data_IF_359106331563
#
_entry.id   IF_359106331563
#
_cell.length_a   1.000
_cell.length_b   1.000
_cell.length_c   1.000
_cell.angle_alpha   90.00
_cell.angle_beta   90.00
_cell.angle_gamma   90.00
#
_symmetry.space_group_name_H-M   'P 1'
#
loop_
_entity.id
_entity.type
_entity.pdbx_description
1 polymer ?
#
# COMPACT_ATOMS: atom_id res chain seq x y z
N UNK A 1 -5.21 4.73 34.43
CA UNK A 1 -3.78 4.37 33.93
C UNK A 1 -3.35 3.12 33.36
N UNK A 2 -2.28 3.58 32.59
CA UNK A 2 -1.99 2.40 31.84
C UNK A 2 -2.62 1.45 31.04
N UNK A 3 -1.93 1.45 29.60
CA UNK A 3 -1.10 1.85 29.03
C UNK A 3 -0.16 0.43 28.61
N UNK A 4 -0.19 -0.04 27.04
CA UNK A 4 0.76 -0.66 26.66
C UNK A 4 0.16 -2.35 26.55
N UNK A 5 -0.50 -2.96 25.69
CA UNK A 5 -0.54 -4.51 26.13
C UNK A 5 0.64 -4.47 24.59
N UNK A 6 1.61 -5.04 24.96
CA UNK A 6 3.16 -5.43 24.49
C UNK A 6 2.58 -6.39 23.46
N UNK A 7 1.72 -6.01 22.24
CA UNK A 7 1.87 -7.36 21.28
C UNK A 7 3.26 -7.48 20.43
N UNK A 8 4.04 -8.75 21.31
CA UNK A 8 5.10 -9.61 20.44
C UNK A 8 4.26 -10.22 19.39
N UNK A 9 4.94 -9.85 17.99
CA UNK A 9 4.79 -10.12 16.96
C UNK A 9 4.46 -12.06 16.63
N UNK A 10 3.54 -12.79 16.18
CA UNK A 10 3.46 -13.63 15.01
C UNK A 10 3.77 -13.52 14.23
N UNK A 11 5.18 -14.01 13.55
CA UNK A 11 5.98 -14.00 12.49
C UNK A 11 4.37 -13.94 10.72
N UNK A 12 4.51 -13.20 10.00
CA UNK A 12 4.60 -13.69 8.74
C UNK A 12 3.97 -15.03 7.81
N UNK A 13 2.88 -15.77 8.64
CA UNK A 13 1.78 -16.61 8.11
C UNK A 13 0.84 -16.58 8.50
N UNK A 14 0.06 -15.76 8.42
CA UNK A 14 -1.10 -15.37 8.26
C UNK A 14 -1.78 -14.41 7.55
N UNK A 15 -1.55 -14.44 6.24
CA UNK A 15 -2.54 -14.68 5.18
C UNK A 15 -4.09 -14.95 5.03
N UNK A 16 -4.87 -14.44 5.87
CA UNK A 16 -6.10 -14.83 5.83
C UNK A 16 -6.86 -13.41 5.02
N UNK A 17 -6.99 -13.20 3.91
CA UNK A 17 -7.77 -12.54 3.04
C UNK A 17 -9.03 -12.61 2.94
N UNK A 18 -10.10 -11.96 3.71
CA UNK A 18 -12.07 -12.03 3.66
C UNK A 18 -12.03 -11.85 1.96
N UNK A 19 -12.31 -13.21 1.81
CA UNK A 19 -13.60 -13.29 0.25
C UNK A 19 -14.83 -12.43 -0.08
N UNK A 20 -14.47 -11.87 -1.05
CA UNK A 20 -15.84 -11.24 -1.72
C UNK A 20 -16.19 -9.46 -1.74
N UNK A 21 -15.22 -8.88 -0.93
CA UNK A 21 -15.69 -7.84 -0.79
C UNK A 21 -14.47 -6.33 -1.45
N UNK A 22 -13.52 -7.30 -1.49
CA UNK A 22 -12.42 -6.35 -1.70
C UNK A 22 -11.26 -5.95 -3.12
N UNK A 23 -12.53 -5.71 -3.97
CA UNK A 23 -12.33 -5.63 -5.23
C UNK A 23 -12.19 -4.19 -5.94
N UNK A 24 -13.79 -3.66 -5.44
CA UNK A 24 -13.76 -2.29 -5.54
C UNK A 24 -13.09 -1.46 -5.03
N UNK A 25 -13.11 -1.73 -3.66
CA UNK A 25 -11.92 -0.80 -2.70
C UNK A 25 -10.32 -1.09 -3.01
N UNK A 26 -9.71 -2.60 -3.14
CA UNK A 26 -8.84 -2.25 -3.76
C UNK A 26 -8.53 -1.81 -4.82
N UNK A 27 -9.19 -1.23 -5.85
CA UNK A 27 -8.79 -0.43 -7.19
C UNK A 27 -8.82 0.87 -7.16
N UNK A 28 -9.73 1.54 -5.77
CA UNK A 28 -9.71 2.26 -5.55
C UNK A 28 -8.51 2.91 -4.49
N UNK A 29 -8.06 1.82 -3.70
CA UNK A 29 -7.14 2.07 -2.81
C UNK A 29 -5.69 1.69 -4.00
N UNK A 30 -5.24 1.46 -5.08
CA UNK A 30 -3.86 1.24 -5.32
C UNK A 30 -4.04 2.20 -6.58
N UNK A 31 -4.56 2.95 -6.95
CA UNK A 31 -4.66 4.69 -7.48
C UNK A 31 -4.19 5.53 -6.53
N UNK A 32 -4.73 5.81 -5.18
CA UNK A 32 -4.84 6.49 -4.77
C UNK A 32 -3.04 6.07 -3.80
N UNK A 33 -2.58 5.00 -4.02
CA UNK A 33 -1.26 4.45 -3.56
C UNK A 33 -0.21 5.23 -4.71
N UNK A 34 -0.75 5.08 -5.91
CA UNK A 34 0.32 5.51 -6.62
C UNK A 34 0.37 6.70 -6.89
N UNK A 35 -1.13 6.79 -6.52
CA UNK A 35 -0.62 8.60 -6.76
C UNK A 35 0.23 9.22 -5.32
N UNK A 36 0.15 8.91 -4.12
CA UNK A 36 0.93 9.21 -2.94
C UNK A 36 2.10 8.44 -3.64
N UNK A 37 2.70 7.83 -3.83
CA UNK A 37 3.96 7.47 -4.44
C UNK A 37 4.60 8.38 -5.16
N UNK A 38 3.68 8.88 -6.27
CA UNK A 38 3.74 9.82 -7.22
C UNK A 38 4.14 11.16 -6.64
N UNK A 39 3.78 11.67 -5.37
CA UNK A 39 3.98 12.84 -4.62
C UNK A 39 5.02 12.44 -3.85
N UNK A 40 5.69 11.27 -4.03
CA UNK A 40 6.88 11.41 -3.09
C UNK A 40 6.75 10.86 -1.42
N UNK A 41 5.61 10.24 -1.03
CA UNK A 41 5.59 10.05 0.24
C UNK A 41 6.04 9.06 0.18
N UNK A 42 6.21 8.18 1.62
CA UNK A 42 6.96 6.75 1.98
C UNK A 42 5.99 5.99 2.33
N UNK A 43 6.34 4.95 2.20
CA UNK A 43 5.40 3.97 2.82
C UNK A 43 4.32 4.12 4.49
N UNK A 44 5.45 5.29 5.04
CA UNK A 44 4.97 5.35 6.52
C UNK A 44 3.38 6.60 6.41
N UNK A 45 3.89 7.32 5.38
CA UNK A 45 2.92 8.57 5.23
C UNK A 45 1.67 7.92 4.55
N UNK A 46 2.51 6.95 3.74
CA UNK A 46 0.87 6.45 2.97
C UNK A 46 -0.27 5.61 3.71
N UNK A 47 0.32 5.18 4.33
CA UNK A 47 -0.15 4.19 5.80
C UNK A 47 -0.95 5.20 6.64
N UNK A 48 0.00 6.26 6.71
CA UNK A 48 -1.16 7.15 7.94
C UNK A 48 -1.88 8.43 7.07
N UNK A 49 -1.82 8.63 5.56
CA UNK A 49 -2.74 8.93 4.90
C UNK A 49 -4.06 8.21 4.61
N UNK A 50 -4.04 6.69 5.22
CA UNK A 50 -5.35 5.84 4.29
C UNK A 50 -5.56 5.22 5.10
N UNK A 51 -5.01 5.37 6.89
CA UNK A 51 -5.55 4.88 8.18
C UNK A 51 -5.47 3.03 7.97
N UNK A 52 -4.67 2.52 7.52
CA UNK A 52 -3.62 1.60 7.51
C UNK A 52 -2.44 1.10 8.00
N UNK A 53 -2.42 -0.15 8.26
CA UNK A 53 -0.88 -0.24 8.31
C UNK A 53 0.09 -0.38 7.53
N UNK A 54 1.70 -0.12 7.70
CA UNK A 54 2.75 0.09 6.67
C UNK A 54 3.07 -0.97 6.19
N UNK A 55 2.82 -2.03 6.71
CA UNK A 55 3.01 -3.73 6.29
C UNK A 55 1.88 -4.18 4.83
N UNK A 56 0.50 -3.34 5.01
CA UNK A 56 -0.39 -3.63 3.94
C UNK A 56 -0.26 -2.37 2.56
N UNK A 57 0.31 -1.25 2.88
CA UNK A 57 0.79 -0.25 2.07
C UNK A 57 1.71 -0.98 1.35
N UNK A 58 3.04 -1.73 1.87
CA UNK A 58 4.26 -2.65 1.15
C UNK A 58 3.67 -3.80 0.26
N UNK A 59 2.42 -4.24 1.12
CA UNK A 59 1.81 -5.21 -0.09
C UNK A 59 1.65 -5.15 -1.25
N UNK A 60 0.13 -3.95 -0.62
CA UNK A 60 0.06 -2.98 -2.15
C UNK A 60 0.74 -2.53 -3.24
N UNK A 61 1.80 -2.26 -2.41
CA UNK A 61 2.62 -1.67 -3.57
C UNK A 61 3.90 -2.65 -4.17
N UNK A 62 3.93 -3.76 -3.50
CA UNK A 62 4.53 -4.89 -4.76
C UNK A 62 3.72 -5.72 -5.71
N UNK A 63 2.25 -5.86 -4.91
CA UNK A 63 1.21 -6.21 -5.97
C UNK A 63 0.85 -5.44 -6.76
N UNK A 64 1.52 -3.84 -6.92
CA UNK A 64 0.83 -2.32 -7.61
C UNK A 64 2.25 -2.82 -8.60
N UNK A 65 3.22 -2.74 -8.49
CA UNK A 65 4.32 -2.78 -9.21
C UNK A 65 4.32 -4.30 -9.87
N UNK A 66 4.08 -5.46 -9.55
CA UNK A 66 3.88 -6.57 -10.27
C UNK A 66 3.03 -5.95 -11.73
N UNK A 67 2.08 -5.50 -11.16
CA UNK A 67 0.92 -5.47 -12.10
C UNK A 67 1.03 -4.53 -13.16
N UNK A 68 1.81 -3.14 -12.99
CA UNK A 68 2.68 -2.90 -13.42
C UNK A 68 3.94 -2.95 -14.69
N UNK A 69 4.18 -3.59 -14.25
CA UNK A 69 5.38 -4.35 -14.62
C UNK A 69 6.88 -3.26 -13.99
N UNK A 70 6.42 -2.58 -13.41
CA UNK A 70 8.20 -1.84 -12.62
C UNK A 70 8.28 -2.27 -11.77
N UNK A 71 9.86 -2.31 -11.32
CA UNK A 71 10.58 -2.81 -10.74
C UNK A 71 11.10 -1.72 -9.57
N UNK A 72 10.84 -0.26 -9.84
CA UNK A 72 11.51 0.50 -8.72
C UNK A 72 10.21 1.61 -8.32
N UNK A 73 10.34 2.15 -6.81
CA UNK A 73 9.39 3.46 -7.21
C UNK A 73 9.52 4.95 -7.85
N UNK A 74 10.83 4.97 -8.37
CA UNK A 74 10.98 5.99 -9.30
C UNK A 74 10.29 5.34 -10.67
N UNK A 75 10.39 4.74 -11.10
CA UNK A 75 9.62 3.87 -12.19
C UNK A 75 8.06 4.04 -11.95
N UNK A 76 7.70 3.72 -10.62
CA UNK A 76 6.40 3.80 -10.17
C UNK A 76 5.47 5.33 -10.69
N UNK A 77 6.55 6.09 -10.08
CA UNK A 77 6.20 7.60 -9.89
C UNK A 77 6.34 8.22 -11.17
N UNK A 78 7.07 8.06 -12.11
CA UNK A 78 7.08 8.35 -13.52
C UNK A 78 6.50 7.70 -14.16
N UNK A 79 6.09 6.45 -14.03
CA UNK A 79 4.28 5.86 -14.67
C UNK A 79 3.48 6.59 -14.22
N UNK A 80 3.19 7.47 -13.28
CA UNK A 80 1.73 7.65 -12.79
C UNK A 80 2.06 8.71 -13.22
N UNK A 81 2.76 9.57 -13.26
CA UNK A 81 2.88 11.16 -14.22
C UNK A 81 2.79 10.74 -15.55
N UNK A 82 3.23 9.96 -16.25
CA UNK A 82 3.01 9.77 -17.82
C UNK A 82 1.41 9.38 -18.39
N UNK A 83 1.41 8.14 -17.02
CA UNK A 83 -0.82 7.85 -17.16
C UNK A 83 -1.74 8.70 -17.03
N UNK A 84 -1.05 10.21 -16.53
CA UNK A 84 -2.01 11.17 -15.79
C UNK A 84 -2.54 10.77 -14.20
N UNK A 85 -2.09 9.52 -13.39
CA UNK A 85 -2.60 9.33 -12.01
C UNK A 85 -2.22 9.91 -11.05
N UNK A 86 -1.20 11.02 -11.28
CA UNK A 86 -0.77 11.75 -10.34
C UNK A 86 -1.57 12.63 -10.02
#
# INVERSE_FOLDING_TARGET
>A
MGGKIHLHKPDSDRMFYGSRRYSASYRTGKKKILRLIAQGLSNKEIALKLGIKPVTVEFHIKNLFSKLNVHSRVEAAVLAEKSGLA
#
